data_IF_147194003711
#
_entry.id   IF_147194003711
#
_cell.length_a   1.000
_cell.length_b   1.000
_cell.length_c   1.000
_cell.angle_alpha   90.00
_cell.angle_beta   90.00
_cell.angle_gamma   90.00
#
_symmetry.space_group_name_H-M   'P 1'
#
loop_
_entity.id
_entity.type
_entity.pdbx_description
1 polymer ?
#
# COMPACT_ATOMS: atom_id res chain seq x y z
N UNK A 1 -31.09 10.63 -6.98
CA UNK A 1 -29.57 10.67 -8.06
C UNK A 1 -28.78 11.59 -6.89
N UNK A 2 -28.97 12.19 -6.73
CA UNK A 2 -27.82 13.29 -6.18
C UNK A 2 -27.52 13.17 -4.56
N UNK A 3 -27.82 12.20 -3.83
CA UNK A 3 -27.35 11.74 -2.65
C UNK A 3 -26.25 10.14 -3.17
N UNK A 4 -26.48 9.61 -4.18
CA UNK A 4 -25.31 8.36 -4.77
C UNK A 4 -24.07 9.12 -5.15
N UNK A 5 -24.45 10.22 -5.91
CA UNK A 5 -23.44 11.42 -6.44
C UNK A 5 -22.68 12.17 -5.26
N UNK A 6 -23.07 12.49 -3.92
CA UNK A 6 -21.92 12.64 -3.21
C UNK A 6 -20.94 11.91 -2.29
N UNK A 7 -22.10 10.60 -2.14
CA UNK A 7 -21.42 9.73 -1.82
C UNK A 7 -20.41 8.67 -2.55
N UNK A 8 -20.66 9.08 -3.73
CA UNK A 8 -19.08 8.69 -4.62
C UNK A 8 -18.34 9.79 -4.61
N UNK A 9 -18.43 11.19 -4.52
CA UNK A 9 -17.73 12.15 -4.20
C UNK A 9 -16.64 12.25 -2.94
N UNK A 10 -17.41 12.26 -1.92
CA UNK A 10 -17.08 11.67 -1.09
C UNK A 10 -16.33 10.25 -0.58
N UNK A 11 -16.22 9.51 -1.14
CA UNK A 11 -15.37 8.37 -0.94
C UNK A 11 -14.07 8.58 -2.12
N UNK A 12 -14.64 8.73 -3.20
CA UNK A 12 -13.27 9.67 -3.62
C UNK A 12 -12.15 10.53 -2.79
N UNK A 13 -12.54 11.09 -2.32
CA UNK A 13 -12.07 12.42 -1.46
C UNK A 13 -11.52 11.85 -0.23
N UNK A 14 -11.92 10.66 0.25
CA UNK A 14 -11.18 9.70 1.41
C UNK A 14 -9.65 9.03 1.12
N UNK A 15 -10.34 8.64 -0.29
CA UNK A 15 -9.02 7.63 -1.02
C UNK A 15 -8.03 8.17 -1.17
N UNK A 16 -8.09 9.71 -2.10
CA UNK A 16 -7.00 10.77 -2.47
C UNK A 16 -6.51 10.95 -1.35
N UNK A 17 -6.75 11.50 -0.07
CA UNK A 17 -6.85 11.84 0.80
C UNK A 17 -6.06 10.85 1.95
N UNK A 18 -6.25 9.03 2.08
CA UNK A 18 -5.48 8.17 2.33
C UNK A 18 -4.15 7.87 1.07
N UNK A 19 -4.50 8.52 0.35
CA UNK A 19 -2.98 8.36 -1.19
C UNK A 19 -2.32 9.12 -0.75
N UNK A 20 -2.16 10.54 -0.52
CA UNK A 20 -1.55 11.20 -0.34
C UNK A 20 -0.95 10.96 1.08
N UNK A 21 -1.17 10.52 2.19
CA UNK A 21 -0.73 10.83 3.46
C UNK A 21 0.30 9.21 3.32
N UNK A 22 -0.62 8.38 2.79
CA UNK A 22 0.42 7.13 2.51
C UNK A 22 1.48 7.63 1.56
N UNK A 23 1.58 8.59 0.72
CA UNK A 23 2.75 9.06 0.03
C UNK A 23 3.81 9.90 0.51
N UNK A 24 3.33 10.51 1.58
CA UNK A 24 4.43 11.49 2.50
C UNK A 24 5.33 10.65 3.58
N UNK A 25 4.02 9.45 4.19
CA UNK A 25 4.74 8.54 5.14
C UNK A 25 5.68 7.61 4.18
N UNK A 26 5.55 7.28 2.60
CA UNK A 26 6.53 6.23 2.04
C UNK A 26 7.64 6.87 1.76
N UNK A 27 7.68 8.26 1.43
CA UNK A 27 8.48 9.11 0.82
C UNK A 27 9.05 10.41 1.62
N UNK A 28 8.98 10.75 2.90
CA UNK A 28 8.93 11.83 3.34
C UNK A 28 10.33 11.65 3.87
N UNK A 29 11.06 10.72 4.50
CA UNK A 29 12.36 10.70 4.64
C UNK A 29 12.12 10.02 6.44
N UNK A 30 12.31 8.59 6.61
CA UNK A 30 12.27 8.13 7.86
C UNK A 30 13.51 8.69 8.56
N UNK A 31 13.06 8.99 9.91
CA UNK A 31 14.06 8.86 10.86
C UNK A 31 15.14 7.43 10.99
N UNK A 32 15.83 7.63 12.04
CA UNK A 32 17.11 6.56 12.53
C UNK A 32 15.78 4.92 13.14
N UNK A 33 14.99 4.94 13.71
CA UNK A 33 14.16 4.38 14.26
C UNK A 33 13.18 3.71 13.12
N UNK A 34 12.68 4.51 12.02
CA UNK A 34 11.56 3.49 11.53
C UNK A 34 11.40 2.21 10.74
N UNK A 35 10.38 1.67 10.94
CA UNK A 35 9.97 0.42 10.46
C UNK A 35 9.66 1.18 9.22
N UNK A 36 10.58 0.23 7.95
CA UNK A 36 10.77 0.78 6.86
C UNK A 36 9.98 1.03 6.08
N UNK A 37 9.07 2.24 6.06
CA UNK A 37 7.97 2.99 5.51
C UNK A 37 7.42 2.05 4.35
N UNK A 38 7.94 1.28 3.35
CA UNK A 38 7.28 0.37 3.00
C UNK A 38 6.36 -0.66 3.32
N UNK A 39 6.63 -1.01 4.96
CA UNK A 39 5.85 -2.05 5.83
C UNK A 39 4.88 -1.11 5.89
N UNK A 40 4.54 -0.12 6.87
CA UNK A 40 3.88 0.56 6.84
C UNK A 40 2.57 0.79 5.66
N UNK A 41 3.17 1.39 4.55
CA UNK A 41 2.69 1.67 3.50
C UNK A 41 1.96 0.15 3.09
N UNK A 42 2.37 -0.91 2.78
CA UNK A 42 2.21 -2.10 2.83
C UNK A 42 0.58 -2.73 3.74
N UNK A 43 1.05 -2.64 5.15
CA UNK A 43 0.23 -2.88 5.90
C UNK A 43 -1.58 -1.89 5.91
N UNK A 44 -1.32 -0.09 5.41
CA UNK A 44 -2.00 0.55 5.23
C UNK A 44 -3.31 -0.02 3.99
N UNK A 45 -2.15 -0.53 3.05
CA UNK A 45 -3.14 -1.07 1.55
C UNK A 45 -4.26 -2.20 2.06
N UNK A 46 -3.27 -3.67 2.81
CA UNK A 46 -4.00 -4.84 3.37
C UNK A 46 -5.31 -4.32 3.99
N UNK A 47 -5.02 -3.29 5.26
CA UNK A 47 -5.90 -3.58 6.24
C UNK A 47 -7.04 -2.18 6.00
N UNK A 48 -6.89 -1.53 4.89
CA UNK A 48 -7.52 -0.29 4.65
C UNK A 48 -8.29 0.36 3.92
N UNK A 49 -6.72 0.01 2.16
CA UNK A 49 -7.30 -0.04 0.64
C UNK A 49 -8.18 -1.31 0.32
N UNK A 50 -7.60 -2.04 0.43
CA UNK A 50 -8.08 -3.26 0.02
C UNK A 50 -9.26 -3.74 0.13
N UNK A 51 -9.75 -3.76 1.46
CA UNK A 51 -11.41 -4.13 2.10
C UNK A 51 -12.24 -3.44 1.50
N UNK A 52 -11.64 -2.26 1.44
CA UNK A 52 -12.87 -1.28 0.45
C UNK A 52 -13.28 -1.09 -0.31
N UNK A 53 -14.45 -1.94 -0.63
CA UNK A 53 -15.44 -1.51 -1.67
C UNK A 53 -15.98 -0.34 -2.70
N UNK A 54 -14.84 0.31 -3.48
CA UNK A 54 -15.15 1.66 -4.26
C UNK A 54 -14.34 1.74 -5.74
N UNK A 55 -14.47 2.57 -6.48
CA UNK A 55 -14.02 2.75 -7.81
C UNK A 55 -12.25 3.00 -7.06
N UNK A 56 -11.28 2.61 -8.12
CA UNK A 56 -10.21 2.67 -7.40
C UNK A 56 -9.36 3.78 -8.46
N UNK A 57 -8.53 5.21 -8.21
CA UNK A 57 -7.85 5.96 -9.21
C UNK A 57 -6.50 5.03 -9.46
N UNK A 58 -5.93 5.81 -10.26
CA UNK A 58 -4.72 4.72 -11.15
C UNK A 58 -3.33 5.11 -10.28
N UNK A 59 -3.61 6.62 -10.03
CA UNK A 59 -2.37 7.03 -8.59
C UNK A 59 -2.45 6.10 -7.77
N UNK A 60 -3.65 5.65 -6.96
CA UNK A 60 -3.31 4.57 -6.49
C UNK A 60 -2.51 2.91 -6.80
N UNK A 61 -3.23 2.59 -7.91
CA UNK A 61 -2.40 1.98 -8.19
C UNK A 61 -0.47 1.63 -8.18
N UNK A 62 -0.64 2.75 -8.83
CA UNK A 62 1.50 3.36 -9.12
C UNK A 62 1.45 3.39 -7.73
N UNK A 63 1.28 3.92 -6.45
CA UNK A 63 1.57 3.69 -5.25
C UNK A 63 1.29 2.39 -4.73
N UNK A 64 0.72 1.41 -5.19
CA UNK A 64 0.73 0.06 -4.52
C UNK A 64 2.00 -0.89 -5.22
N UNK A 65 1.99 -0.38 -6.88
CA UNK A 65 3.01 -0.73 -7.32
C UNK A 65 4.53 -0.78 -6.65
N UNK A 66 4.25 0.85 -5.86
CA UNK A 66 5.82 1.40 -5.51
C UNK A 66 6.13 0.50 -4.65
N UNK A 67 5.24 0.39 -3.77
CA UNK A 67 5.17 -0.67 -2.17
C UNK A 67 5.77 -1.75 -2.59
N UNK A 68 5.31 -2.33 -3.63
CA UNK A 68 5.64 -3.74 -4.02
C UNK A 68 7.51 -3.82 -4.31
N UNK A 69 7.64 -3.00 -5.32
CA UNK A 69 8.44 -2.66 -5.69
C UNK A 69 9.96 -2.50 -4.74
N UNK A 70 9.71 -1.31 -3.93
CA UNK A 70 10.30 -1.63 -2.58
C UNK A 70 10.07 -2.69 -1.48
N UNK A 71 8.92 -3.10 -1.16
CA UNK A 71 9.22 -4.58 -0.95
C UNK A 71 10.19 -5.87 -0.94
N UNK A 72 10.34 -5.54 -2.50
CA UNK A 72 10.69 -6.62 -3.22
C UNK A 72 12.36 -6.21 -3.11
N UNK A 73 12.34 -4.67 -2.95
CA UNK A 73 14.20 -4.57 -2.63
C UNK A 73 14.42 -4.72 -1.66
N UNK A 74 13.91 -5.60 -0.31
CA UNK A 74 13.88 -6.01 0.88
C UNK A 74 14.24 -7.49 1.07
N UNK A 75 13.41 -8.48 0.23
CA UNK A 75 12.91 -9.82 -0.03
C UNK A 75 11.65 -9.96 0.58
N UNK A 76 10.79 -8.96 0.72
CA UNK A 76 10.13 -8.98 1.68
C UNK A 76 9.93 -9.36 2.54
N UNK A 77 11.00 -8.81 3.22
CA UNK A 77 11.42 -8.98 5.11
C UNK A 77 12.47 -8.05 5.86
N UNK A 78 11.84 -7.94 6.96
CA UNK A 78 12.64 -6.85 7.82
C UNK A 78 13.31 -7.44 9.01
N UNK A 79 14.59 -7.58 9.58
CA UNK A 79 15.58 -7.69 10.42
C UNK A 79 15.03 -6.39 11.50
N UNK A 80 14.68 -7.06 13.03
CA UNK A 80 14.24 -6.44 13.94
C UNK A 80 15.56 -6.98 14.75
N UNK A 81 16.24 -6.01 15.70
CA UNK A 81 16.83 -6.48 16.69
C UNK A 81 17.11 -5.19 17.81
N UNK A 82 17.85 -5.20 18.81
CA UNK A 82 18.22 -4.07 19.75
C UNK A 82 19.67 -4.34 19.68
N UNK A 83 20.25 -3.09 20.36
CA UNK A 83 21.22 -2.81 20.51
C UNK A 83 21.68 -2.76 21.81
N UNK A 84 23.20 -3.40 22.24
CA UNK A 84 23.21 -3.56 23.43
C UNK A 84 24.24 -2.16 24.21
N UNK A 85 24.68 -2.03 25.22
CA UNK A 85 25.66 -1.12 25.72
C UNK A 85 26.43 -1.08 25.12
N UNK A 86 26.77 -2.36 24.46
CA UNK A 86 28.63 -2.89 24.02
C UNK A 86 28.18 -1.75 22.24
N UNK A 87 27.39 -1.83 21.62
CA UNK A 87 26.64 -1.31 20.43
C UNK A 87 26.68 -3.00 19.62
N UNK A 88 26.25 -3.91 19.90
CA UNK A 88 26.18 -5.01 19.12
C UNK A 88 24.71 -5.23 19.43
N UNK A 89 24.14 -5.69 17.94
CA UNK A 89 23.21 -6.36 18.02
C UNK A 89 22.72 -7.63 18.61
N UNK A 90 21.37 -7.72 19.54
CA UNK A 90 21.33 -9.11 19.87
C UNK A 90 19.56 -8.97 19.71
N UNK A 91 18.90 -10.01 20.27
CA UNK A 91 17.37 -10.30 20.02
C UNK A 91 17.52 -10.13 18.59
N UNK A 92 18.07 -10.79 17.55
CA UNK A 92 17.45 -10.17 15.96
C UNK A 92 16.52 -11.04 15.70
N UNK A 93 15.56 -10.72 14.94
CA UNK A 93 14.20 -11.47 14.85
C UNK A 93 13.99 -10.98 13.41
N UNK A 94 13.95 -11.98 12.05
CA UNK A 94 13.36 -11.72 11.07
C UNK A 94 11.93 -11.79 10.88
N UNK A 95 10.79 -10.79 10.16
CA UNK A 95 10.03 -10.79 10.13
C UNK A 95 9.71 -10.82 8.58
N UNK A 96 9.04 -11.72 7.99
CA UNK A 96 8.46 -11.67 6.97
C UNK A 96 6.90 -11.17 6.51
N UNK A 97 7.00 -10.23 5.37
CA UNK A 97 5.78 -9.49 4.95
C UNK A 97 5.37 -10.06 3.56
N UNK A 98 5.75 -11.32 3.06
CA UNK A 98 5.79 -11.65 1.39
C UNK A 98 3.99 -12.18 1.64
N UNK A 99 3.32 -12.40 2.64
CA UNK A 99 1.92 -12.54 2.39
C UNK A 99 0.95 -11.42 1.82
N UNK A 100 1.51 -10.42 3.01
CA UNK A 100 0.86 -9.17 2.77
C UNK A 100 0.89 -8.25 1.28
N UNK A 101 2.45 -8.77 0.85
CA UNK A 101 3.07 -8.15 -0.64
C UNK A 101 1.93 -8.77 -1.29
N UNK A 102 2.09 -9.94 -1.41
CA UNK A 102 1.16 -11.44 -2.46
C UNK A 102 -0.34 -10.52 -2.50
N UNK A 103 -1.26 -10.51 -1.35
CA UNK A 103 -2.15 -9.83 -1.57
C UNK A 103 -2.55 -8.34 -2.53
N UNK A 104 -1.41 -7.74 -2.00
CA UNK A 104 -1.63 -6.56 -2.87
C UNK A 104 -1.11 -6.72 -4.22
N UNK A 105 -0.57 -7.91 -4.48
CA UNK A 105 -0.24 -8.09 -6.13
C UNK A 105 -1.68 -8.75 -6.85
N UNK A 106 -2.01 -9.25 -5.60
CA UNK A 106 -3.43 -9.92 -6.53
C UNK A 106 -4.54 -8.45 -6.68
N UNK A 107 -4.60 -8.27 -5.71
CA UNK A 107 -5.42 -6.61 -5.76
C UNK A 107 -5.35 -5.89 -6.98
N UNK A 108 -4.13 -5.77 -7.25
CA UNK A 108 -3.77 -4.93 -8.24
C UNK A 108 -4.09 -5.30 -9.74
N UNK A 109 -3.71 -6.65 -9.73
CA UNK A 109 -4.08 -7.39 -11.20
C UNK A 109 -5.64 -7.36 -11.20
N UNK A 110 -6.83 -7.64 -10.31
CA UNK A 110 -7.68 -7.48 -10.30
C UNK A 110 -8.66 -6.83 -10.74
N UNK A 111 -7.94 -5.09 -9.96
CA UNK A 111 -8.36 -3.62 -10.32
C UNK A 111 -8.18 -3.70 -11.81
N UNK A 112 -7.11 -3.79 -12.66
CA UNK A 112 -6.20 -3.78 -13.44
C UNK A 112 -7.17 -4.33 -14.85
N UNK A 113 -7.32 -5.30 -14.62
CA UNK A 113 -8.20 -6.43 -15.45
C UNK A 113 -10.08 -5.77 -15.11
N UNK A 114 -10.44 -5.43 -14.19
CA UNK A 114 -11.93 -4.69 -13.87
C UNK A 114 -11.66 -3.65 -15.09
N UNK A 115 -10.80 -2.67 -14.84
CA UNK A 115 -11.09 -1.29 -15.78
C UNK A 115 -10.86 -1.61 -17.03
N UNK A 116 -10.12 -2.59 -17.53
CA UNK A 116 -9.76 -3.22 -19.05
C UNK A 116 -10.98 -3.72 -19.52
N UNK A 117 -11.79 -4.34 -18.69
CA UNK A 117 -12.97 -4.83 -19.12
C UNK A 117 -14.08 -3.35 -19.34
N UNK A 118 -13.99 -2.68 -18.70
CA UNK A 118 -14.88 -1.65 -18.41
C UNK A 118 -14.66 -0.50 -19.58
N UNK A 119 -13.37 -0.49 -20.11
CA UNK A 119 -12.60 0.34 -21.36
C UNK A 119 -13.28 -0.45 -22.79
N UNK A 120 -13.58 -1.95 -22.40
CA UNK A 120 -13.97 -2.37 -23.61
C UNK A 120 -15.57 -2.61 -23.88
N UNK A 121 -16.14 -1.80 -23.14
CA UNK A 121 -17.66 -2.54 -23.15
C UNK A 121 -18.17 -1.06 -23.56
N UNK A 122 -17.47 0.03 -23.32
CA UNK A 122 -17.85 1.85 -23.17
C UNK A 122 -17.35 2.16 -25.13
N UNK A 123 -16.65 0.96 -25.76
CA UNK A 123 -16.06 0.83 -27.21
C UNK A 123 -16.77 0.19 -28.01
N UNK A 124 -18.23 -0.13 -27.57
CA UNK A 124 -18.84 -1.57 -28.55
C UNK A 124 -20.52 -0.88 -28.44
#
# INVERSE_FOLDING_TARGET
MADFDKLSDTKGIIINYIEERGRELFYGGGTEYDFSLWIQAALLFEQIIIPCDYYIPETLLEFAQDVINEAKSHECKVERYQINDDGKKVNAEVWDYGEIVAKIIEWINKEKDFKKEMKTRINR
#
